data_IF_872438157734
#
_entry.id   IF_872438157734
#
_cell.length_a   1.000
_cell.length_b   1.000
_cell.length_c   1.000
_cell.angle_alpha   90.00
_cell.angle_beta   90.00
_cell.angle_gamma   90.00
#
_symmetry.space_group_name_H-M   'P 1'
#
loop_
_entity.id
_entity.type
_entity.pdbx_description
1 polymer ?
#
# COMPACT_ATOMS: atom_id res chain seq x y z
N UNK A 1 11.84 3.59 -10.84
CA UNK A 1 13.22 4.18 -11.69
C UNK A 1 13.71 3.18 -12.20
N UNK A 2 14.39 2.10 -11.65
CA UNK A 2 15.19 1.15 -12.34
C UNK A 2 14.61 -0.17 -13.53
N UNK A 3 12.91 -0.06 -13.10
CA UNK A 3 12.45 -0.95 -13.88
C UNK A 3 12.36 -0.33 -15.47
N UNK A 4 11.49 1.06 -15.19
CA UNK A 4 11.02 1.10 -16.88
C UNK A 4 12.28 1.74 -18.00
N UNK A 5 13.47 2.15 -17.57
CA UNK A 5 14.75 2.17 -18.67
C UNK A 5 14.98 1.14 -19.39
N UNK A 6 14.34 -0.23 -18.11
CA UNK A 6 15.11 -1.15 -18.83
C UNK A 6 13.33 -2.03 -19.51
N UNK A 7 12.62 -1.60 -20.03
CA UNK A 7 11.51 -2.11 -20.67
C UNK A 7 10.59 -2.87 -19.58
N UNK A 8 11.11 -3.11 -18.37
CA UNK A 8 10.74 -3.89 -17.42
C UNK A 8 9.44 -3.21 -16.12
N UNK A 9 8.62 -4.20 -16.04
CA UNK A 9 7.66 -4.33 -15.23
C UNK A 9 7.20 -4.62 -13.60
N UNK A 10 7.44 -4.07 -12.82
CA UNK A 10 6.98 -4.23 -11.25
C UNK A 10 5.69 -5.46 -11.32
N UNK A 11 5.83 -6.93 -11.20
CA UNK A 11 4.85 -8.29 -10.92
C UNK A 11 4.84 -8.21 -10.02
N UNK A 12 4.95 -8.21 -8.58
CA UNK A 12 4.93 -8.39 -7.52
C UNK A 12 4.33 -7.53 -6.72
N UNK A 13 3.89 -6.04 -7.13
CA UNK A 13 2.90 -5.08 -6.51
C UNK A 13 3.13 -5.24 -5.09
N UNK A 14 4.69 -4.82 -4.45
CA UNK A 14 5.45 -4.13 -3.57
C UNK A 14 5.95 -2.92 -3.65
N UNK A 15 4.79 -2.13 -4.17
CA UNK A 15 4.68 -0.28 -4.48
C UNK A 15 4.11 0.14 -4.27
N UNK A 16 3.18 -0.22 -3.55
CA UNK A 16 2.05 0.41 -3.78
C UNK A 16 1.42 2.18 -3.69
N UNK A 17 0.89 2.94 -4.75
CA UNK A 17 0.74 4.38 -4.17
C UNK A 17 -0.26 4.36 -3.69
N UNK A 18 -1.38 3.73 -3.13
CA UNK A 18 -2.44 4.29 -2.64
C UNK A 18 -2.89 3.08 -1.60
N UNK A 19 -3.20 2.68 -0.27
CA UNK A 19 -3.55 1.61 0.22
C UNK A 19 -4.54 1.28 0.76
N UNK A 20 -5.83 1.81 -0.10
CA UNK A 20 -7.17 1.44 0.10
C UNK A 20 -7.67 1.03 -1.90
N UNK A 21 -7.38 1.20 -2.72
CA UNK A 21 -7.53 0.92 -4.11
C UNK A 21 -6.66 -0.28 -4.19
N UNK A 22 -7.87 -0.88 -4.94
CA UNK A 22 -6.87 -2.43 -5.34
C UNK A 22 -6.12 -2.20 -6.59
N UNK A 23 -5.34 -2.82 -7.23
CA UNK A 23 -4.56 -3.33 -8.57
C UNK A 23 -5.94 -3.34 -9.91
N UNK A 24 -5.88 -2.51 -10.28
CA UNK A 24 -7.54 -2.59 -11.87
C UNK A 24 -6.93 -2.99 -13.08
N UNK A 25 -5.72 -3.62 -13.20
CA UNK A 25 -5.13 -5.01 -13.53
C UNK A 25 -5.42 -6.34 -13.24
N UNK A 26 -5.86 -6.20 -11.89
CA UNK A 26 -6.05 -7.55 -10.83
C UNK A 26 -7.31 -8.00 -10.97
N UNK A 27 -7.70 -6.96 -10.22
CA UNK A 27 -9.61 -6.48 -9.81
C UNK A 27 -10.16 -5.27 -10.56
N UNK A 28 -10.30 -5.16 -12.04
CA UNK A 28 -10.64 -4.29 -12.85
C UNK A 28 -12.25 -3.94 -12.12
N UNK A 29 -13.51 -4.58 -11.65
CA UNK A 29 -14.81 -4.60 -10.79
C UNK A 29 -14.78 -4.00 -9.17
N UNK A 30 -12.67 -3.82 -9.13
CA UNK A 30 -12.81 -3.06 -7.63
C UNK A 30 -13.07 -4.30 -6.65
N UNK A 31 -13.74 -3.38 -5.33
CA UNK A 31 -13.79 -4.18 -3.79
C UNK A 31 -15.38 -5.08 -4.76
N UNK A 32 -16.03 -4.60 -5.31
CA UNK A 32 -16.49 -5.98 -5.77
C UNK A 32 -16.63 -6.82 -5.95
N UNK A 33 -16.00 -7.15 -6.68
CA UNK A 33 -14.91 -8.54 -7.50
C UNK A 33 -14.44 -8.76 -6.18
N UNK A 34 -13.47 -8.61 -5.48
CA UNK A 34 -12.21 -8.44 -4.64
C UNK A 34 -13.59 -9.59 -3.35
N UNK A 35 -14.81 -9.02 -3.02
CA UNK A 35 -15.85 -9.43 -2.57
C UNK A 35 -16.29 -10.80 -2.54
N UNK A 36 -16.86 -10.70 -3.96
CA UNK A 36 -17.06 -11.94 -4.46
C UNK A 36 -16.89 -12.90 -4.27
N UNK A 37 -14.98 -12.73 -4.85
CA UNK A 37 -13.84 -13.50 -4.71
C UNK A 37 -14.01 -14.30 -3.55
N UNK A 38 -13.68 -13.47 -2.28
CA UNK A 38 -14.16 -13.77 -0.98
C UNK A 38 -14.76 -15.09 -0.67
N UNK A 39 -16.35 -14.40 -1.00
CA UNK A 39 -17.17 -15.01 -0.86
C UNK A 39 -17.12 -16.43 -0.91
N UNK A 40 -16.96 -16.40 -2.78
CA UNK A 40 -16.74 -17.92 -3.63
C UNK A 40 -15.62 -18.80 -2.73
N UNK A 41 -14.52 -18.42 -2.56
CA UNK A 41 -13.67 -18.92 -1.41
C UNK A 41 -13.83 -19.83 -0.06
N UNK A 42 -14.89 -18.79 0.40
CA UNK A 42 -15.46 -18.89 1.96
C UNK A 42 -16.77 -20.13 1.29
N UNK A 43 -17.28 -20.57 0.35
CA UNK A 43 -17.80 -21.30 0.24
C UNK A 43 -17.42 -22.62 0.21
N UNK A 44 -16.04 -22.25 -0.15
CA UNK A 44 -15.28 -23.68 -0.16
C UNK A 44 -14.46 -23.84 0.94
N UNK A 45 -14.58 -22.83 1.84
CA UNK A 45 -13.76 -23.89 3.24
C UNK A 45 -12.56 -22.69 2.93
N UNK A 46 -12.23 -22.01 2.28
CA UNK A 46 -10.85 -20.92 1.71
C UNK A 46 -10.65 -20.15 2.42
N UNK A 47 -9.60 -19.49 3.58
CA UNK A 47 -9.25 -18.25 4.60
C UNK A 47 -8.42 -17.31 3.15
N UNK A 48 -9.06 -16.27 2.98
CA UNK A 48 -8.42 -15.13 2.28
C UNK A 48 -7.37 -13.90 3.23
N UNK A 49 -5.93 -14.12 2.98
CA UNK A 49 -5.34 -13.16 3.46
C UNK A 49 -4.96 -12.23 2.24
N UNK A 50 -4.79 -10.82 2.77
CA UNK A 50 -4.19 -10.32 1.85
C UNK A 50 -3.02 -9.72 2.27
N UNK A 51 -1.84 -9.69 1.22
CA UNK A 51 -0.50 -9.12 1.79
C UNK A 51 -0.78 -7.45 1.49
N UNK A 52 -0.35 -7.15 2.59
CA UNK A 52 -0.34 -5.24 2.46
C UNK A 52 1.16 -4.48 2.65
N UNK A 53 1.42 -3.85 1.97
CA UNK A 53 2.88 -2.61 2.63
C UNK A 53 2.87 -1.57 2.83
N UNK A 54 2.57 -1.49 4.36
CA UNK A 54 2.45 -0.14 4.72
C UNK A 54 4.33 0.44 5.22
N UNK A 55 4.45 -0.32 5.08
CA UNK A 55 6.48 0.72 5.63
C UNK A 55 6.90 1.41 4.22
N UNK A 56 6.79 1.24 3.26
CA UNK A 56 6.74 2.45 2.35
C UNK A 56 5.95 2.53 1.28
N UNK A 57 6.13 3.80 0.22
CA UNK A 57 5.21 3.63 -0.90
C UNK A 57 5.74 3.90 -2.05
N UNK A 58 5.32 3.98 -3.27
CA UNK A 58 5.74 3.74 -4.99
C UNK A 58 6.07 5.61 -5.25
N UNK A 59 5.85 6.47 -4.43
CA UNK A 59 6.79 7.70 -3.88
C UNK A 59 7.88 7.70 -4.04
N UNK A 60 9.03 6.31 -3.62
CA UNK A 60 9.98 6.30 -3.53
C UNK A 60 10.70 7.27 -2.92
N UNK A 61 12.60 7.44 -2.55
CA UNK A 61 12.93 8.57 -2.18
C UNK A 61 13.10 10.52 -2.97
N UNK A 62 13.81 10.80 -2.72
CA UNK A 62 13.76 12.26 -2.99
C UNK A 62 13.76 12.78 -4.28
N UNK A 63 13.89 11.44 -5.56
CA UNK A 63 14.54 11.56 -7.22
C UNK A 63 13.01 10.98 -7.38
N UNK A 64 12.30 10.43 -6.47
CA UNK A 64 10.98 9.90 -7.17
C UNK A 64 9.79 10.59 -7.57
N UNK A 65 8.83 10.48 -7.89
CA UNK A 65 7.63 11.04 -8.41
C UNK A 65 6.78 11.65 -6.80
N UNK A 66 6.19 12.65 -7.25
CA UNK A 66 4.96 13.23 -6.13
C UNK A 66 3.73 12.90 -6.79
N UNK A 67 2.74 11.76 -6.07
CA UNK A 67 1.65 11.42 -6.43
C UNK A 67 0.66 11.27 -5.34
N UNK A 68 0.91 11.72 -4.10
CA UNK A 68 0.32 11.70 -3.16
C UNK A 68 0.08 11.61 -2.26
N UNK A 69 0.88 11.15 -0.68
CA UNK A 69 1.27 11.75 0.57
C UNK A 69 2.44 12.23 0.59
N UNK A 70 3.30 12.50 0.06
CA UNK A 70 4.50 13.44 -0.47
C UNK A 70 4.04 14.71 -0.62
N UNK A 71 2.95 15.15 -1.44
CA UNK A 71 2.26 16.56 -1.93
C UNK A 71 0.89 16.90 -1.16
N UNK A 72 0.82 15.76 -0.22
CA UNK A 72 -0.18 16.26 0.72
C UNK A 72 0.70 16.53 2.49
N UNK A 73 1.30 16.02 3.24
CA UNK A 73 2.06 16.09 4.03
C UNK A 73 3.26 15.35 3.99
N UNK A 74 4.64 15.13 3.38
CA UNK A 74 5.48 14.64 4.23
C UNK A 74 6.39 14.54 4.89
N UNK A 75 6.39 15.33 5.92
CA UNK A 75 6.85 15.71 7.36
C UNK A 75 5.52 14.41 7.98
N UNK A 76 4.22 14.79 8.24
CA UNK A 76 3.81 13.63 8.64
C UNK A 76 3.48 12.18 8.25
N UNK A 77 3.82 11.96 6.87
CA UNK A 77 3.43 10.77 6.37
C UNK A 77 4.86 10.11 6.23
N UNK A 78 6.14 10.46 5.90
CA UNK A 78 7.16 9.88 6.01
C UNK A 78 8.20 10.45 6.91
N UNK A 79 9.02 8.89 7.84
CA UNK A 79 10.17 9.42 8.44
C UNK A 79 11.31 10.45 8.13
N UNK A 80 11.81 11.35 8.53
CA UNK A 80 12.63 12.10 8.05
C UNK A 80 14.11 11.70 9.20
N UNK A 81 15.55 12.18 8.62
CA UNK A 81 16.76 12.25 9.48
C UNK A 81 16.30 13.49 9.99
N UNK A 82 17.67 13.81 11.10
CA UNK A 82 17.73 15.16 11.68
C UNK A 82 18.20 16.59 10.06
N UNK A 83 18.68 16.10 8.96
CA UNK A 83 18.83 16.67 7.91
C UNK A 83 17.66 17.10 6.83
N UNK A 84 16.59 16.00 7.29
CA UNK A 84 15.18 16.44 6.68
C UNK A 84 15.70 15.54 5.18
N UNK A 85 16.21 14.75 4.80
CA UNK A 85 16.11 13.57 4.21
C UNK A 85 15.19 12.12 4.86
N UNK A 86 14.50 11.33 3.59
CA UNK A 86 13.84 10.59 4.17
C UNK A 86 14.87 9.43 4.37
N UNK A 87 14.40 8.45 5.62
CA UNK A 87 14.72 7.12 6.07
C UNK A 87 14.42 6.24 5.77
N UNK A 88 15.29 5.50 5.20
CA UNK A 88 14.98 4.15 3.97
C UNK A 88 15.28 2.60 4.68
N UNK A 89 14.61 2.23 5.82
CA UNK A 89 14.85 1.38 6.39
C UNK A 89 14.56 0.18 5.76
N UNK A 90 13.52 0.17 4.52
CA UNK A 90 12.61 -0.73 3.99
C UNK A 90 13.91 -1.19 3.04
N UNK A 91 14.63 -0.14 2.04
CA UNK A 91 15.50 -0.06 1.19
C UNK A 91 14.60 0.26 -0.13
N UNK A 92 13.41 0.87 -0.07
CA UNK A 92 12.96 0.98 -1.15
C UNK A 92 12.91 2.64 -1.27
N UNK A 93 13.14 3.37 -0.49
CA UNK A 93 13.63 4.49 -0.45
C UNK A 93 12.97 5.84 0.23
N UNK A 94 12.01 5.14 0.77
CA UNK A 94 10.89 5.92 2.19
C UNK A 94 11.00 4.98 2.69
N UNK A 95 10.67 5.55 4.14
CA UNK A 95 10.19 4.76 5.25
C UNK A 95 8.58 5.38 5.83
N UNK A 96 7.94 4.88 5.71
CA UNK A 96 6.12 5.66 6.32
C UNK A 96 6.18 5.68 7.72
N UNK A 97 6.00 6.60 8.60
CA UNK A 97 5.83 6.83 9.52
C UNK A 97 4.82 6.69 10.64
N UNK A 98 4.71 5.14 10.61
CA UNK A 98 3.92 4.16 11.69
C UNK A 98 3.11 4.52 12.55
N UNK A 99 4.49 5.00 13.52
CA UNK A 99 3.89 5.75 14.91
C UNK A 99 3.62 7.31 14.89
N UNK A 100 3.27 7.90 13.99
CA UNK A 100 2.78 9.34 13.46
C UNK A 100 1.04 9.15 13.59
N UNK A 101 0.36 9.27 14.55
CA UNK A 101 -1.36 9.59 15.02
C UNK A 101 -2.06 9.14 13.34
N UNK A 102 -2.01 10.53 12.71
CA UNK A 102 -2.52 10.29 11.80
C UNK A 102 -2.75 9.08 10.52
N UNK A 103 -0.86 8.56 10.37
CA UNK A 103 -0.31 7.42 9.73
C UNK A 103 -1.07 5.74 10.29
N UNK A 104 -1.14 5.82 11.59
CA UNK A 104 -1.54 5.06 12.42
C UNK A 104 -3.20 4.68 12.04
N UNK A 105 -3.36 6.39 12.06
CA UNK A 105 -4.90 6.31 11.88
C UNK A 105 -5.72 5.77 10.07
N UNK A 106 -4.78 6.05 9.39
CA UNK A 106 -4.71 5.71 7.83
C UNK A 106 -4.38 4.28 7.75
N UNK A 107 -3.59 3.24 8.32
CA UNK A 107 -3.35 1.76 8.32
C UNK A 107 -4.78 1.06 9.00
N UNK A 108 -5.11 1.53 9.94
CA UNK A 108 -6.18 1.00 10.92
C UNK A 108 -7.44 0.90 9.74
N UNK A 109 -8.07 2.30 9.29
CA UNK A 109 -8.88 2.60 8.04
C UNK A 109 -8.45 1.52 7.33
N UNK A 110 -7.54 1.12 6.63
CA UNK A 110 -7.29 0.49 5.45
C UNK A 110 -7.47 -1.00 5.56
N UNK A 111 -6.81 -1.53 6.76
CA UNK A 111 -7.37 -3.03 7.56
C UNK A 111 -9.19 -2.76 8.24
N UNK A 112 -9.23 -2.04 8.42
CA UNK A 112 -10.64 -1.96 8.39
C UNK A 112 -12.00 -1.59 6.98
N UNK A 113 -11.21 -1.46 5.92
CA UNK A 113 -11.54 -0.93 4.94
C UNK A 113 -11.95 -2.56 4.24
N UNK A 114 -10.73 -3.05 4.05
CA UNK A 114 -11.32 -4.34 3.21
C UNK A 114 -11.62 -5.61 4.30
N UNK A 115 -11.56 -5.88 5.37
CA UNK A 115 -12.51 -6.54 6.59
C UNK A 115 -13.89 -6.03 5.95
N UNK A 116 -14.15 -4.76 6.05
CA UNK A 116 -15.59 -4.40 6.46
C UNK A 116 -16.47 -4.80 4.88
N UNK A 117 -15.59 -3.99 3.59
CA UNK A 117 -16.44 -3.88 2.25
C UNK A 117 -15.69 -5.41 1.45
N UNK A 118 -14.40 -6.01 2.08
CA UNK A 118 -14.13 -7.17 0.93
C UNK A 118 -14.58 -8.55 1.77
N UNK A 119 -14.52 -8.21 2.90
CA UNK A 119 -15.07 -9.27 3.97
C UNK A 119 -13.76 -10.83 3.84
N UNK A 120 -12.18 -9.84 3.79
CA UNK A 120 -10.95 -10.98 4.06
C UNK A 120 -10.88 -11.43 5.00
N UNK A 121 -9.91 -12.38 5.58
CA UNK A 121 -10.37 -13.03 6.93
C UNK A 121 -9.10 -12.80 7.47
N UNK A 122 -8.04 -11.99 6.83
CA UNK A 122 -6.96 -11.47 7.46
C UNK A 122 -5.82 -10.75 6.73
N UNK A 123 -4.78 -10.61 7.49
CA UNK A 123 -3.47 -9.16 6.43
C UNK A 123 -2.12 -9.83 7.12
N UNK A 124 -1.21 -10.20 6.01
CA UNK A 124 0.22 -10.44 6.10
C UNK A 124 0.94 -9.00 5.87
#
# INVERSE_FOLDING_TARGET
RHLPPLGLSNAWGYNPVTFMALDPRLAPGGLKELRDTVAALRKAGIGTILDLVFNHTGESDRLGPTLSLRGLDALAYYRHQPDGRLVNDTGTGNTIACDHPVVREMVLDTLRHFVRFAGVDGFR
#
